data_IF_648744205819
#
_entry.id   IF_648744205819
#
_cell.length_a   1.000
_cell.length_b   1.000
_cell.length_c   1.000
_cell.angle_alpha   90.00
_cell.angle_beta   90.00
_cell.angle_gamma   90.00
#
_symmetry.space_group_name_H-M   'P 1'
#
loop_
_entity.id
_entity.type
_entity.pdbx_description
1 polymer ?
#
# COMPACT_ATOMS: atom_id res chain seq x y z
N UNK A 1 1.31 16.57 -5.60
CA UNK A 1 2.71 17.04 -6.38
C UNK A 1 3.32 16.18 -5.18
N UNK A 2 4.02 15.13 -6.05
CA UNK A 2 4.95 14.39 -4.97
C UNK A 2 6.43 14.56 -5.16
N UNK A 3 6.76 15.39 -4.03
CA UNK A 3 8.51 15.92 -3.55
C UNK A 3 9.04 14.63 -3.44
N UNK A 4 9.86 14.46 -4.69
CA UNK A 4 11.00 13.70 -4.57
C UNK A 4 11.72 13.50 -4.12
N UNK A 5 11.83 14.08 -2.56
CA UNK A 5 12.78 13.45 -1.54
C UNK A 5 12.72 12.91 -0.77
N UNK A 6 11.45 12.73 -0.01
CA UNK A 6 10.91 11.98 1.06
C UNK A 6 11.34 10.89 1.05
N UNK A 7 11.54 10.36 1.95
CA UNK A 7 12.80 8.71 2.08
C UNK A 7 10.86 8.00 2.60
N UNK A 8 11.11 6.69 1.99
CA UNK A 8 10.13 6.05 2.41
C UNK A 8 10.32 4.94 3.79
N UNK A 9 9.84 4.79 4.88
CA UNK A 9 10.14 4.20 5.94
C UNK A 9 9.00 3.36 6.08
N UNK A 10 9.33 1.79 6.56
CA UNK A 10 9.11 0.77 6.63
C UNK A 10 8.34 0.22 7.55
N UNK A 11 6.84 0.12 7.76
CA UNK A 11 5.87 0.19 9.17
C UNK A 11 5.25 -1.47 8.65
N UNK A 12 5.79 -2.58 8.19
CA UNK A 12 5.94 -3.88 8.27
C UNK A 12 6.16 -4.82 7.39
N UNK A 13 7.00 -5.54 7.39
CA UNK A 13 7.65 -6.35 6.60
C UNK A 13 7.44 -7.85 7.32
N UNK A 14 7.11 -9.33 6.10
CA UNK A 14 6.83 -10.42 6.32
C UNK A 14 7.34 -11.08 4.80
N UNK A 15 6.88 -12.25 5.13
CA UNK A 15 7.18 -13.48 3.83
C UNK A 15 6.21 -12.86 2.70
N UNK A 16 5.22 -11.61 2.38
CA UNK A 16 4.29 -11.60 1.46
C UNK A 16 4.82 -10.12 1.18
N UNK A 17 6.09 -9.58 1.16
CA UNK A 17 6.43 -8.61 0.91
C UNK A 17 6.97 -7.40 2.37
N UNK A 18 7.02 -6.27 1.53
CA UNK A 18 6.93 -5.18 2.32
C UNK A 18 5.95 -3.96 2.28
N UNK A 19 5.68 -3.53 3.30
CA UNK A 19 4.80 -1.88 3.60
C UNK A 19 5.71 -0.84 3.98
N UNK A 20 5.50 0.50 2.84
CA UNK A 20 6.30 1.40 3.22
C UNK A 20 5.16 2.67 3.32
N UNK A 21 5.85 3.45 4.04
CA UNK A 21 4.98 4.92 3.82
C UNK A 21 6.04 6.08 3.70
N UNK A 22 5.29 7.39 2.91
CA UNK A 22 6.41 8.27 2.87
C UNK A 22 6.32 9.40 4.16
N UNK A 23 7.86 9.91 4.80
CA UNK A 23 7.37 10.17 5.65
C UNK A 23 6.02 11.43 6.09
N UNK A 24 5.76 12.06 5.02
CA UNK A 24 5.20 13.09 5.06
C UNK A 24 3.49 12.53 4.77
N UNK A 25 3.61 11.63 4.05
CA UNK A 25 2.03 10.76 3.66
C UNK A 25 1.81 10.03 4.54
N UNK A 26 1.02 10.11 5.60
CA UNK A 26 0.23 9.30 6.38
C UNK A 26 -0.80 8.57 5.96
N UNK A 27 -1.20 8.81 4.89
CA UNK A 27 -2.80 8.78 3.97
C UNK A 27 -2.96 7.45 2.71
N UNK A 28 -1.72 7.13 2.37
CA UNK A 28 -1.08 6.25 1.57
C UNK A 28 -0.01 5.03 1.63
N UNK A 29 0.17 3.98 1.46
CA UNK A 29 0.63 2.89 1.99
C UNK A 29 1.46 2.13 0.25
N UNK A 30 2.47 1.97 0.35
CA UNK A 30 3.53 1.26 -0.90
C UNK A 30 3.42 -0.36 -0.22
N UNK A 31 2.64 -1.10 -0.83
CA UNK A 31 2.86 -3.10 -0.40
C UNK A 31 4.00 -3.52 -1.98
N UNK A 32 5.26 -4.07 -1.31
CA UNK A 32 5.75 -4.24 -2.37
C UNK A 32 5.77 -5.75 -2.40
N UNK A 33 6.16 -6.56 -3.59
CA UNK A 33 5.98 -7.51 -4.12
C UNK A 33 7.74 -8.30 -3.99
N UNK A 34 8.29 -8.12 -2.47
CA UNK A 34 9.61 -8.15 -2.16
C UNK A 34 9.52 -9.00 -1.29
N UNK A 35 8.79 -10.20 -1.42
CA UNK A 35 8.84 -11.45 -0.63
C UNK A 35 9.11 -12.83 -1.03
N UNK A 36 8.52 -13.86 -0.34
CA UNK A 36 8.97 -15.16 -0.46
C UNK A 36 8.02 -15.27 -1.92
N UNK A 37 8.56 -16.67 -3.38
CA UNK A 37 7.59 -16.59 -3.68
C UNK A 37 6.14 -17.30 -3.74
N UNK A 38 5.34 -17.20 -4.29
CA UNK A 38 3.97 -17.30 -4.67
C UNK A 38 2.87 -16.99 -3.74
N UNK A 39 3.51 -15.35 -3.20
CA UNK A 39 2.46 -14.29 -3.23
C UNK A 39 2.58 -13.50 -4.43
N UNK A 40 0.60 -13.00 -4.75
CA UNK A 40 0.77 -11.72 -5.96
C UNK A 40 -0.37 -10.98 -5.19
N UNK A 41 0.38 -9.84 -5.37
CA UNK A 41 -0.15 -8.62 -5.41
C UNK A 41 -1.04 -8.04 -6.64
N UNK A 42 -0.69 -8.61 -7.48
CA UNK A 42 -1.55 -8.31 -8.70
C UNK A 42 -3.01 -9.51 -8.26
N UNK A 43 -2.63 -10.64 -7.51
CA UNK A 43 -4.01 -10.93 -6.89
C UNK A 43 -4.97 -10.30 -5.43
N UNK A 44 -3.85 -9.37 -4.97
CA UNK A 44 -4.36 -8.63 -4.37
C UNK A 44 -5.07 -7.49 -4.52
N UNK A 45 -5.09 -6.83 -5.45
CA UNK A 45 -5.43 -5.80 -6.43
C UNK A 45 -6.86 -6.30 -7.10
N UNK A 46 -6.54 -7.06 -8.11
CA UNK A 46 -7.65 -7.70 -8.56
C UNK A 46 -9.18 -8.06 -7.78
N UNK A 47 -8.95 -9.13 -6.28
CA UNK A 47 -9.73 -9.51 -5.41
C UNK A 47 -10.05 -8.20 -5.22
N UNK A 48 -9.50 -6.73 -4.56
CA UNK A 48 -9.84 -5.16 -4.36
C UNK A 48 -10.80 -4.59 -5.25
N UNK A 49 -10.52 -4.58 -6.47
CA UNK A 49 -11.07 -3.48 -7.62
C UNK A 49 -12.78 -4.95 -7.57
N UNK A 50 -12.85 -6.43 -7.72
CA UNK A 50 -14.16 -6.77 -7.79
C UNK A 50 -14.81 -7.10 -6.73
N UNK A 51 -14.18 -6.63 -4.53
CA UNK A 51 -14.95 -6.27 -3.90
C UNK A 51 -15.59 -4.70 -4.07
N UNK A 52 -14.79 -3.81 -4.87
CA UNK A 52 -15.37 -2.25 -4.93
C UNK A 52 -16.18 -2.42 -5.98
N UNK A 53 -16.17 -3.01 -7.16
CA UNK A 53 -17.54 -2.74 -7.77
C UNK A 53 -18.53 -4.40 -7.53
N UNK A 54 -18.44 -4.99 -6.58
CA UNK A 54 -19.39 -5.54 -5.72
C UNK A 54 -20.25 -4.65 -5.19
N UNK A 55 -19.93 -3.91 -4.17
CA UNK A 55 -20.49 -3.15 -3.40
C UNK A 55 -21.25 -1.53 -3.89
N UNK A 56 -20.52 -1.35 -5.34
CA UNK A 56 -20.90 -0.44 -6.29
C UNK A 56 -22.64 -0.84 -6.84
N UNK A 57 -22.34 -1.59 -7.03
CA UNK A 57 -23.74 -3.14 -7.55
C UNK A 57 -24.41 -3.46 -6.49
N UNK A 58 -24.29 -3.74 -5.73
CA UNK A 58 -25.39 -4.58 -4.54
C UNK A 58 -24.78 -3.68 -3.14
N UNK A 59 -25.66 -2.38 -3.17
CA UNK A 59 -25.78 -1.57 -1.80
C UNK A 59 -26.05 -2.34 -1.20
N UNK A 60 -24.69 -2.05 -0.52
CA UNK A 60 -24.55 -3.27 1.18
C UNK A 60 -25.13 -2.73 2.38
N UNK A 61 -26.21 -3.97 2.25
CA UNK A 61 -27.23 -3.54 3.51
C UNK A 61 -26.64 -3.26 5.05
N UNK A 62 -25.22 -3.02 5.21
CA UNK A 62 -24.18 -2.47 6.21
C UNK A 62 -23.47 -1.28 5.48
N UNK A 63 -22.49 -0.32 6.28
CA UNK A 63 -21.86 0.24 6.09
C UNK A 63 -20.78 -0.23 6.12
N UNK A 64 -19.68 -0.18 4.91
CA UNK A 64 -18.43 -0.94 4.97
C UNK A 64 -17.14 0.40 3.92
N UNK A 65 -16.41 0.41 5.25
CA UNK A 65 -15.64 1.44 5.34
C UNK A 65 -14.35 0.08 4.74
N UNK A 66 -14.21 0.64 3.32
CA UNK A 66 -12.84 -0.64 2.43
C UNK A 66 -11.79 0.83 2.07
N UNK A 67 -10.83 0.45 2.62
CA UNK A 67 -9.73 1.12 2.38
C UNK A 67 -9.70 1.56 0.68
N UNK A 68 -9.33 2.77 0.11
CA UNK A 68 -9.53 2.69 -1.35
C UNK A 68 -7.93 2.25 -2.27
N UNK A 69 -8.06 1.59 -2.93
CA UNK A 69 -7.17 0.76 -3.85
C UNK A 69 -6.58 1.92 -4.89
N UNK A 70 -5.49 2.26 -5.01
CA UNK A 70 -5.19 2.92 -6.11
C UNK A 70 -4.77 2.98 -7.13
N UNK A 71 -3.60 1.98 -7.02
CA UNK A 71 -2.84 1.60 -8.32
C UNK A 71 -1.86 0.50 -8.16
N UNK A 72 -1.78 -0.46 -8.95
CA UNK A 72 -0.82 -1.44 -9.40
C UNK A 72 0.20 -1.24 -10.11
N UNK A 73 1.55 -1.11 -9.57
CA UNK A 73 2.80 -0.32 -10.36
C UNK A 73 3.32 -1.71 -10.66
N UNK A 74 3.76 -1.46 -12.13
CA UNK A 74 4.72 -2.87 -12.69
C UNK A 74 6.00 -2.38 -12.54
N UNK A 75 6.58 -3.68 -12.32
CA UNK A 75 8.22 -3.58 -12.54
C UNK A 75 8.85 -2.06 -13.51
N UNK A 76 8.05 -2.54 -14.47
CA UNK A 76 8.07 -1.91 -16.07
C UNK A 76 7.52 -0.02 -16.30
N UNK A 77 6.75 0.42 -15.07
CA UNK A 77 6.45 1.17 -15.00
C UNK A 77 7.55 2.21 -14.53
N UNK A 78 8.38 2.54 -15.19
CA UNK A 78 9.62 3.30 -15.46
C UNK A 78 9.71 4.83 -14.76
N UNK A 79 9.05 5.53 -15.17
CA UNK A 79 8.09 6.43 -14.86
C UNK A 79 7.99 6.78 -13.23
N UNK A 80 7.51 6.29 -12.66
CA UNK A 80 7.55 5.97 -11.04
C UNK A 80 8.11 5.47 -10.51
N UNK A 81 9.25 4.07 -11.01
CA UNK A 81 10.42 3.79 -10.51
C UNK A 81 11.34 4.87 -10.37
N UNK A 82 11.79 5.42 -11.40
CA UNK A 82 13.08 6.52 -11.31
C UNK A 82 12.70 7.92 -10.60
N UNK A 83 11.38 7.83 -9.69
CA UNK A 83 10.74 8.98 -9.27
C UNK A 83 10.62 7.95 -7.49
N UNK A 84 10.61 7.03 -7.51
CA UNK A 84 10.53 6.63 -5.56
C UNK A 84 11.36 5.89 -5.74
N UNK A 85 12.01 4.56 -6.55
CA UNK A 85 13.44 3.79 -5.90
C UNK A 85 14.69 4.07 -5.04
N UNK A 86 14.89 5.46 -5.48
CA UNK A 86 15.74 6.46 -4.59
C UNK A 86 15.11 6.51 -3.20
N UNK A 87 14.09 6.65 -2.90
CA UNK A 87 12.98 6.94 -1.92
C UNK A 87 13.05 5.60 -0.56
N UNK A 88 13.64 4.33 -1.49
CA UNK A 88 13.70 3.19 -0.17
C UNK A 88 15.11 2.73 -0.18
N UNK A 89 15.62 2.17 0.65
CA UNK A 89 16.93 1.99 1.35
C UNK A 89 17.76 1.44 -0.33
N UNK A 90 18.90 1.50 -0.23
CA UNK A 90 19.79 1.19 -1.34
C UNK A 90 19.74 -0.39 -1.90
N UNK A 91 19.40 -1.16 -0.76
CA UNK A 91 19.28 -2.91 -1.41
C UNK A 91 18.16 -2.99 -2.41
N UNK A 92 17.20 -2.47 -2.55
CA UNK A 92 15.63 -2.98 -3.44
C UNK A 92 15.97 -2.04 -4.39
N UNK A 93 14.83 -2.87 -5.46
CA UNK A 93 15.09 -2.79 -6.75
C UNK A 93 13.33 -2.91 -7.18
N UNK A 94 13.39 -2.07 -8.80
CA UNK A 94 11.60 -2.80 -9.32
C UNK A 94 10.94 -3.91 -9.15
N UNK A 95 9.68 -3.99 -8.50
CA UNK A 95 9.23 -5.14 -8.61
C UNK A 95 7.90 -4.46 -9.06
N UNK A 96 6.62 -5.48 -8.45
CA UNK A 96 5.33 -5.36 -8.67
C UNK A 96 5.03 -4.64 -6.95
N UNK A 97 4.04 -3.91 -7.09
CA UNK A 97 4.00 -2.71 -5.59
C UNK A 97 2.39 -2.09 -5.61
N UNK A 98 1.55 -2.21 -4.83
CA UNK A 98 0.24 -1.54 -4.60
C UNK A 98 0.37 -0.69 -4.12
N UNK A 99 -0.28 0.40 -4.27
CA UNK A 99 -0.40 1.92 -3.70
C UNK A 99 -2.06 1.84 -3.15
N UNK A 100 -2.25 2.14 -1.89
CA UNK A 100 -3.51 1.96 -1.32
C UNK A 100 -3.40 2.79 -0.18
N UNK A 101 -4.89 2.93 0.26
CA UNK A 101 -5.04 3.72 1.49
C UNK A 101 -4.45 2.70 2.67
N UNK A 102 -4.32 3.56 3.87
CA UNK A 102 -2.93 3.34 4.79
C UNK A 102 -4.34 3.27 5.85
N UNK A 103 -4.62 2.01 6.22
CA UNK A 103 -5.46 1.59 8.02
C UNK A 103 -4.60 2.18 9.18
N UNK A 104 -5.51 3.11 9.58
CA UNK A 104 -4.92 3.59 10.53
C UNK A 104 -4.42 2.76 11.72
N UNK A 105 -3.79 3.18 12.31
CA UNK A 105 -3.80 2.00 13.88
C UNK A 105 -4.78 2.18 14.83
N UNK A 106 -5.40 1.49 15.20
CA UNK A 106 -6.18 1.62 16.38
C UNK A 106 -5.90 2.13 17.42
N UNK A 107 -6.32 3.70 18.21
CA UNK A 107 -6.10 4.18 18.80
C UNK A 107 -6.18 3.39 20.34
N UNK A 108 -5.12 3.37 20.53
CA UNK A 108 -4.52 2.81 21.91
C UNK A 108 -5.46 3.24 23.03
N UNK A 109 -6.33 2.39 23.47
CA UNK A 109 -7.30 2.75 24.40
C UNK A 109 -6.89 3.08 26.13
N UNK A 110 -5.02 3.01 25.81
CA UNK A 110 -4.96 2.76 27.50
C UNK A 110 -4.48 4.36 27.94
N UNK A 111 -4.48 5.20 26.74
CA UNK A 111 -4.36 7.18 26.93
C UNK A 111 -5.70 7.25 27.45
N UNK A 112 -6.63 6.56 28.31
CA UNK A 112 -8.18 7.65 28.79
C UNK A 112 -8.10 7.37 30.52
N UNK A 113 -7.11 6.28 30.78
CA UNK A 113 -6.91 6.45 32.11
C UNK A 113 -5.96 7.23 32.88
N UNK A 114 -5.88 8.86 33.12
CA UNK A 114 -5.64 9.45 33.96
C UNK A 114 -6.53 10.32 34.64
#
# INVERSE_FOLDING_TARGET
MFDGHNPYRCIGKGFCGSVWIAEEDSTSVVKREDGGPGRSITNDYNMHLEISQSIEQHSASMPLAIPQCYQLIQPSDLSWWDLCLHRFPTSYEECRALISERIPKYPDQSATRS
#
